data_IF_931220889997
#
_entry.id   IF_931220889997
#
_cell.length_a   1.000
_cell.length_b   1.000
_cell.length_c   1.000
_cell.angle_alpha   90.00
_cell.angle_beta   90.00
_cell.angle_gamma   90.00
#
_symmetry.space_group_name_H-M   'P 1'
#
loop_
_entity.id
_entity.type
_entity.pdbx_description
1 polymer ?
#
# COMPACT_ATOMS: atom_id res chain seq x y z
N UNK A 1 18.72 8.85 -6.84
CA UNK A 1 17.30 7.86 -6.30
C UNK A 1 16.99 6.79 -6.47
N UNK A 2 17.23 6.49 -4.42
CA UNK A 2 16.25 4.99 -4.64
C UNK A 2 15.40 4.75 -5.40
N UNK A 3 14.40 4.03 -6.35
CA UNK A 3 13.81 4.06 -7.11
C UNK A 3 12.67 3.21 -5.73
N UNK A 4 12.28 4.17 -5.06
CA UNK A 4 10.85 3.78 -4.24
C UNK A 4 9.95 2.83 -4.75
N UNK A 5 9.59 1.63 -4.36
CA UNK A 5 8.97 0.56 -4.72
C UNK A 5 7.35 0.57 -4.04
N UNK A 6 6.74 1.56 -4.73
CA UNK A 6 5.56 1.72 -4.15
C UNK A 6 4.33 0.63 -4.80
N UNK A 7 3.50 -0.09 -3.77
CA UNK A 7 2.61 -0.68 -4.42
C UNK A 7 0.81 -0.25 -3.72
N UNK A 8 0.29 -0.02 -4.65
CA UNK A 8 -1.59 0.22 -3.73
C UNK A 8 -2.11 -1.22 -3.74
N UNK A 9 -2.65 -0.92 -2.60
CA UNK A 9 -3.70 -2.03 -1.96
C UNK A 9 -5.05 -1.20 -2.05
N UNK A 10 -6.02 -2.38 -2.66
CA UNK A 10 -7.53 -2.12 -2.34
C UNK A 10 -7.70 -3.23 -1.34
N UNK A 11 -8.91 -2.59 -0.10
CA UNK A 11 -9.53 -3.55 0.68
C UNK A 11 -10.68 -3.31 0.70
N UNK A 12 -12.00 -4.46 0.64
CA UNK A 12 -12.84 -4.56 0.00
C UNK A 12 -13.65 -5.94 0.80
N UNK A 13 -14.66 -6.15 1.14
CA UNK A 13 -15.44 -6.83 1.62
C UNK A 13 -15.09 -8.66 1.13
N UNK A 14 -14.66 -8.74 0.44
CA UNK A 14 -14.04 -9.75 -0.95
C UNK A 14 -12.66 -10.09 -0.58
N UNK A 15 -11.91 -9.19 -0.39
CA UNK A 15 -10.93 -9.54 0.47
C UNK A 15 -9.82 -8.07 0.14
N UNK A 16 -8.09 -8.71 -0.24
CA UNK A 16 -6.84 -7.94 -0.70
C UNK A 16 -6.64 -7.70 -1.76
N UNK A 17 -6.65 -6.63 -2.55
CA UNK A 17 -5.82 -6.50 -3.74
C UNK A 17 -4.38 -6.04 -3.85
N UNK A 18 -3.31 -6.08 -4.39
CA UNK A 18 -2.51 -5.67 -4.51
C UNK A 18 -2.21 -5.34 -6.18
N UNK A 19 -1.31 -3.99 -6.33
CA UNK A 19 -1.02 -3.72 -7.66
C UNK A 19 -0.19 -2.78 -7.55
N UNK A 20 0.80 -3.10 -8.23
CA UNK A 20 2.19 -2.41 -8.31
C UNK A 20 1.78 -0.61 -9.00
N UNK A 21 2.20 0.09 -8.05
CA UNK A 21 1.65 1.69 -8.54
C UNK A 21 2.76 2.26 -9.40
N UNK A 22 2.17 2.94 -10.45
CA UNK A 22 3.40 3.98 -10.80
C UNK A 22 3.01 5.17 -11.14
N UNK A 23 3.51 6.24 -10.44
CA UNK A 23 3.54 7.71 -10.83
C UNK A 23 3.39 7.84 -12.19
N UNK A 24 1.81 8.55 -13.01
CA UNK A 24 2.00 8.85 -14.15
C UNK A 24 2.63 10.26 -14.64
N UNK A 25 3.96 10.46 -13.86
CA UNK A 25 5.03 11.08 -14.52
C UNK A 25 5.29 10.83 -15.93
N UNK A 26 4.50 12.01 -16.62
CA UNK A 26 5.17 11.31 -17.85
C UNK A 26 5.91 13.02 -18.23
N UNK A 27 7.43 12.45 -18.35
CA UNK A 27 8.12 13.53 -18.39
C UNK A 27 7.91 14.11 -19.75
N UNK A 28 7.62 15.76 -19.63
CA UNK A 28 7.51 16.31 -21.05
C UNK A 28 8.79 16.88 -21.10
N UNK A 29 9.44 16.43 -22.02
CA UNK A 29 10.97 17.00 -22.92
C UNK A 29 10.72 18.77 -23.05
N UNK A 30 11.69 19.63 -22.51
CA UNK A 30 11.62 20.92 -22.88
C UNK A 30 11.64 21.19 -24.01
N UNK A 31 11.47 20.18 -24.77
CA UNK A 31 12.18 20.25 -26.38
C UNK A 31 10.63 19.68 -27.08
N UNK A 32 9.55 19.59 -26.45
CA UNK A 32 7.89 19.31 -27.39
C UNK A 32 8.34 18.07 -27.88
N UNK A 33 9.25 16.98 -27.74
CA UNK A 33 9.17 15.52 -28.09
C UNK A 33 8.28 14.47 -27.19
N UNK A 34 7.46 14.60 -27.48
CA UNK A 34 6.55 13.41 -26.60
C UNK A 34 7.83 11.93 -26.53
N UNK A 35 8.38 12.23 -25.27
CA UNK A 35 9.08 10.82 -24.81
C UNK A 35 7.84 9.99 -24.30
N UNK A 36 7.64 9.49 -25.47
CA UNK A 36 6.29 8.05 -24.86
C UNK A 36 6.82 7.30 -24.18
N UNK A 37 6.39 7.74 -22.68
CA UNK A 37 6.71 6.83 -21.44
C UNK A 37 6.51 5.26 -21.54
N UNK A 38 7.69 4.66 -21.56
CA UNK A 38 7.60 3.23 -21.90
C UNK A 38 6.12 2.27 -21.58
N UNK A 39 5.37 2.03 -21.88
CA UNK A 39 3.96 1.39 -21.42
C UNK A 39 4.86 -0.18 -19.76
N UNK A 40 4.96 0.83 -19.04
CA UNK A 40 5.10 -0.33 -17.42
C UNK A 40 3.79 -1.41 -17.64
N UNK A 41 4.29 -2.66 -17.37
CA UNK A 41 3.69 -3.78 -16.83
C UNK A 41 2.90 -3.50 -15.92
N UNK A 42 1.87 -3.91 -16.10
CA UNK A 42 0.96 -3.54 -14.47
C UNK A 42 0.38 -4.98 -13.61
N UNK A 43 0.55 -5.18 -12.87
CA UNK A 43 0.78 -6.61 -11.99
C UNK A 43 -0.31 -6.44 -11.10
N UNK A 44 -1.26 -7.50 -10.57
CA UNK A 44 -2.31 -7.20 -10.14
C UNK A 44 -1.98 -8.70 -9.28
N UNK A 45 -2.38 -8.87 -8.10
CA UNK A 45 -2.26 -10.16 -7.18
C UNK A 45 -3.58 -9.84 -6.52
N UNK A 46 -4.57 -10.77 -5.62
CA UNK A 46 -5.90 -10.75 -5.17
C UNK A 46 -5.66 -11.88 -4.16
N UNK A 47 -6.29 -11.59 -3.21
CA UNK A 47 -5.89 -12.28 -1.99
C UNK A 47 -7.64 -12.46 -1.58
N UNK A 48 -8.10 -13.82 -1.79
CA UNK A 48 -9.77 -13.53 -0.71
C UNK A 48 -9.61 -13.17 0.38
N UNK A 49 -10.88 -14.08 1.27
CA UNK A 49 -11.06 -13.72 2.58
C UNK A 49 -10.49 -15.24 3.05
N UNK A 50 -10.87 -15.82 1.90
CA UNK A 50 -10.57 -17.57 2.24
C UNK A 50 -9.29 -17.58 2.56
N UNK A 51 -8.20 -16.19 2.26
CA UNK A 51 -6.48 -16.66 2.23
C UNK A 51 -6.15 -15.98 3.68
N UNK A 52 -6.73 -15.37 4.34
CA UNK A 52 -6.25 -14.73 5.59
C UNK A 52 -6.94 -15.26 6.60
N UNK A 53 -6.14 -15.51 8.03
CA UNK A 53 -6.45 -16.16 8.71
C UNK A 53 -7.98 -15.17 9.46
N UNK A 54 -7.96 -13.39 9.74
CA UNK A 54 -8.62 -12.77 10.13
C UNK A 54 -9.16 -11.32 9.28
N UNK A 55 -10.52 -11.29 8.33
CA UNK A 55 -10.92 -10.31 7.74
C UNK A 55 -11.76 -9.39 8.73
N UNK A 56 -11.46 -8.22 8.58
CA UNK A 56 -12.32 -7.26 9.14
C UNK A 56 -12.89 -6.09 8.66
N UNK A 57 -13.73 -5.58 7.51
CA UNK A 57 -13.99 -4.16 6.93
C UNK A 57 -14.73 -3.45 7.25
N UNK A 58 -14.62 -2.29 7.95
CA UNK A 58 -15.56 -1.13 8.30
C UNK A 58 -15.55 -0.20 7.31
N UNK A 59 -14.20 -0.08 6.58
CA UNK A 59 -14.29 1.25 5.54
C UNK A 59 -13.47 0.30 4.25
N UNK A 60 -13.56 0.38 2.89
CA UNK A 60 -13.48 0.19 1.52
C UNK A 60 -11.93 0.98 1.13
N UNK A 61 -10.81 0.99 1.42
CA UNK A 61 -10.23 1.70 0.96
C UNK A 61 -9.02 1.49 -0.07
N UNK A 62 -8.75 2.67 -0.92
CA UNK A 62 -7.46 2.29 -1.86
C UNK A 62 -6.31 3.29 -1.45
N UNK A 63 -4.87 2.89 -1.06
CA UNK A 63 -3.97 3.52 -1.19
C UNK A 63 -2.55 2.99 -1.22
N UNK A 64 -1.91 3.55 -1.31
CA UNK A 64 -0.31 3.01 -1.94
C UNK A 64 0.98 3.35 -0.56
N UNK A 65 1.67 2.32 -0.95
CA UNK A 65 2.90 2.42 0.80
C UNK A 65 3.68 2.06 -0.23
N UNK A 66 5.13 2.09 0.42
CA UNK A 66 6.51 1.63 0.69
C UNK A 66 6.54 -0.17 0.60
N UNK A 67 6.49 -0.78 -0.54
CA UNK A 67 6.57 -2.23 -0.82
C UNK A 67 8.07 -2.50 0.27
N UNK A 68 9.09 -2.01 -0.14
CA UNK A 68 10.47 -2.37 1.08
C UNK A 68 10.26 -2.50 2.41
N UNK A 69 9.31 -1.47 2.77
CA UNK A 69 8.83 -1.96 4.40
C UNK A 69 7.94 -2.72 4.83
N UNK A 70 6.66 -2.78 4.23
CA UNK A 70 5.83 -3.96 4.60
C UNK A 70 6.79 -5.29 3.89
N UNK A 71 7.59 -5.52 3.19
CA UNK A 71 8.54 -6.75 2.69
C UNK A 71 9.88 -6.78 4.10
N UNK A 72 9.98 -6.05 4.53
CA UNK A 72 10.95 -6.21 5.97
C UNK A 72 10.06 -7.10 6.71
N UNK A 73 9.18 -5.85 6.91
CA UNK A 73 8.40 -7.07 8.49
C UNK A 73 7.93 -8.51 7.99
N UNK A 74 7.64 -8.69 7.05
CA UNK A 74 6.90 -9.98 6.39
C UNK A 74 7.82 -11.06 6.14
N UNK A 75 9.08 -10.86 6.03
CA UNK A 75 9.79 -11.92 5.85
C UNK A 75 10.68 -11.84 7.19
N UNK A 76 10.39 -10.94 7.90
CA UNK A 76 10.53 -11.02 9.84
C UNK A 76 9.76 -11.97 10.27
N UNK A 77 8.39 -11.86 10.00
CA UNK A 77 7.59 -12.70 10.77
C UNK A 77 7.78 -14.10 10.12
N UNK A 78 8.03 -14.22 8.88
CA UNK A 78 8.12 -15.79 7.69
C UNK A 78 9.11 -16.44 8.89
N UNK A 79 10.18 -16.18 8.92
CA UNK A 79 11.39 -16.39 9.86
C UNK A 79 10.93 -17.33 11.22
N UNK A 80 10.49 -16.12 12.01
CA UNK A 80 9.45 -16.55 13.49
C UNK A 80 8.37 -17.29 13.01
N UNK A 81 7.54 -17.77 11.99
CA UNK A 81 6.52 -18.15 11.40
C UNK A 81 5.54 -17.78 12.52
N UNK A 82 5.46 -16.53 12.15
CA UNK A 82 4.14 -15.51 13.33
C UNK A 82 3.53 -15.13 12.11
N UNK A 83 2.58 -14.67 12.09
CA UNK A 83 0.92 -13.82 11.28
C UNK A 83 1.88 -12.47 11.12
N UNK A 84 1.55 -11.10 10.04
CA UNK A 84 1.27 -10.07 10.46
C UNK A 84 -0.31 -9.71 9.99
N UNK A 85 -0.70 -8.87 10.88
CA UNK A 85 -1.61 -8.25 11.40
C UNK A 85 -1.47 -6.97 10.48
N UNK A 86 -2.80 -6.63 9.66
CA UNK A 86 -2.29 -4.93 9.04
C UNK A 86 -3.66 -4.28 9.66
N UNK A 87 -3.65 -3.27 10.09
CA UNK A 87 -4.65 -2.21 10.15
C UNK A 87 -4.43 -0.77 9.45
N UNK A 88 -5.24 -0.25 9.04
CA UNK A 88 -5.48 0.53 7.91
C UNK A 88 -6.56 1.65 8.15
N UNK A 89 -6.70 2.63 7.81
CA UNK A 89 -7.53 3.96 8.03
C UNK A 89 -7.71 4.31 6.43
N UNK A 90 -8.36 5.44 6.13
CA UNK A 90 -8.22 6.51 4.78
C UNK A 90 -7.21 6.80 4.23
N UNK A 91 -6.93 6.78 3.16
CA UNK A 91 -5.94 7.03 2.76
C UNK A 91 -5.33 8.37 3.10
N UNK A 92 -3.66 8.85 3.25
CA UNK A 92 -2.90 9.76 4.24
C UNK A 92 -2.86 9.57 5.66
N UNK A 93 -3.63 8.81 6.07
CA UNK A 93 -3.37 8.32 7.62
C UNK A 93 -2.59 6.66 7.68
N UNK A 94 -1.49 6.87 8.35
CA UNK A 94 -0.89 5.67 8.54
C UNK A 94 -1.39 4.12 8.79
N UNK A 95 -0.71 3.25 7.91
CA UNK A 95 -0.99 1.84 8.25
C UNK A 95 -0.18 1.40 8.82
N UNK A 96 -0.60 0.69 10.09
CA UNK A 96 0.23 -0.04 10.97
C UNK A 96 0.02 -1.50 10.71
N UNK A 97 1.29 -2.09 10.80
CA UNK A 97 1.55 -3.44 10.58
C UNK A 97 1.77 -4.00 12.06
N UNK A 98 2.02 -5.12 12.44
CA UNK A 98 1.99 -5.81 13.45
C UNK A 98 2.40 -7.28 13.56
N UNK A 99 3.11 -8.00 14.98
CA UNK A 99 3.22 -9.09 15.33
C UNK A 99 2.85 -9.20 16.57
N UNK A 100 1.90 -9.79 16.85
CA UNK A 100 1.11 -9.56 18.62
C UNK A 100 1.01 -10.72 19.51
N UNK A 101 1.43 -12.01 18.53
CA UNK A 101 1.33 -12.91 19.47
C UNK A 101 2.48 -13.75 19.17
N UNK A 102 3.65 -13.50 19.52
CA UNK A 102 4.93 -13.76 19.96
C UNK A 102 4.91 -13.49 20.95
N UNK A 103 5.98 -14.92 21.81
CA UNK A 103 5.57 -15.01 23.63
C UNK A 103 6.54 -14.07 24.15
N UNK A 104 7.26 -13.29 23.49
CA UNK A 104 8.56 -12.66 24.15
C UNK A 104 8.77 -11.15 23.70
N UNK A 105 8.15 -11.02 22.66
CA UNK A 105 7.83 -9.19 22.01
C UNK A 105 6.82 -9.13 20.95
N UNK A 106 6.28 -8.16 21.22
CA UNK A 106 5.67 -7.54 20.21
C UNK A 106 6.47 -6.31 19.16
N UNK A 107 5.90 -6.45 17.49
CA UNK A 107 6.54 -5.53 16.60
C UNK A 107 5.40 -4.62 16.02
N UNK A 108 5.41 -3.05 16.30
CA UNK A 108 4.60 -2.20 15.35
C UNK A 108 5.23 -1.60 14.36
N UNK A 109 4.54 -1.27 13.00
CA UNK A 109 5.31 -0.40 12.05
C UNK A 109 4.15 0.10 11.60
N UNK A 110 4.52 1.61 12.03
CA UNK A 110 3.51 2.43 11.01
C UNK A 110 4.02 2.57 9.98
N UNK A 111 3.46 3.20 8.95
CA UNK A 111 3.95 3.72 7.94
C UNK A 111 3.35 4.48 6.78
N UNK A 112 3.43 5.57 6.25
CA UNK A 112 2.65 6.14 5.61
C UNK A 112 1.89 5.85 4.57
N UNK A 113 0.67 6.17 4.17
CA UNK A 113 0.19 6.07 2.91
C UNK A 113 -0.14 7.09 2.22
N UNK A 114 -0.05 6.75 0.81
CA UNK A 114 -0.89 7.72 -0.22
C UNK A 114 -2.05 8.18 -0.92
N UNK A 115 -3.06 8.69 -1.02
CA UNK A 115 -4.20 8.19 -1.56
C UNK A 115 -4.26 8.61 -3.24
N UNK A 116 -5.00 8.52 -4.18
CA UNK A 116 -5.40 8.29 -4.98
C UNK A 116 -5.59 10.11 -5.39
N UNK A 117 -4.50 11.13 -5.83
CA UNK A 117 -4.47 12.14 -5.95
C UNK A 117 -5.96 13.23 -6.58
N UNK A 118 -6.85 11.95 -7.04
CA UNK A 118 -8.03 12.30 -7.98
C UNK A 118 -9.04 12.28 -6.65
N UNK A 119 -8.42 12.41 -5.68
CA UNK A 119 -9.65 12.47 -4.51
C UNK A 119 -9.09 13.96 -3.76
N UNK A 120 -9.70 15.00 -4.46
CA UNK A 120 -10.08 16.32 -4.61
C UNK A 120 -10.10 16.14 -2.56
N UNK A 121 -9.25 17.20 -2.11
CA UNK A 121 -9.74 17.30 -0.45
C UNK A 121 -11.14 17.73 -0.43
N UNK A 122 -12.54 17.42 0.20
CA UNK A 122 -13.47 18.24 0.00
C UNK A 122 -13.76 18.85 0.90
N UNK A 123 -12.51 18.63 2.31
CA UNK A 123 -12.29 19.43 3.59
C UNK A 123 -11.60 20.78 2.50
N UNK A 124 -12.58 22.08 2.34
CA UNK A 124 -12.51 23.21 1.75
C UNK A 124 -11.28 23.75 2.67
N UNK A 125 -10.37 23.98 3.20
CA UNK A 125 -9.08 24.68 3.70
C UNK A 125 -8.92 25.95 2.61
N UNK A 126 -9.06 27.35 3.07
CA UNK A 126 -9.06 28.51 2.55
C UNK A 126 -7.58 28.46 2.28
N UNK A 127 -7.28 29.11 1.11
CA UNK A 127 -6.20 29.66 0.36
C UNK A 127 -5.76 30.89 1.79
#
# INVERSE_FOLDING_TARGET
MKNDVEVTMKVDEEGVTFRNYHSSCGAISYNGSEFRARKKVKTEATLGVDKVSRHEVSIEVEFSFSLKEVMAIALFADQLGSEVCLYYDLPGRPMVLSIESHPNFDVELALPTIGNEDEVDLDGGIV
#
